data_IF_476471626464
#
_entry.id   IF_476471626464
#
_cell.length_a   1.000
_cell.length_b   1.000
_cell.length_c   1.000
_cell.angle_alpha   90.00
_cell.angle_beta   90.00
_cell.angle_gamma   90.00
#
_symmetry.space_group_name_H-M   'P 1'
#
loop_
_entity.id
_entity.type
_entity.pdbx_description
1 polymer ?
#
# COMPACT_ATOMS: atom_id res chain seq x y z
N UNK A 1 14.92 1.37 -5.83
CA UNK A 1 14.67 -0.30 -6.68
C UNK A 1 14.78 -0.80 -5.64
N UNK A 2 15.14 -0.94 -4.58
CA UNK A 2 14.66 -2.51 -3.70
C UNK A 2 12.73 -2.67 -3.36
N UNK A 3 12.27 -1.21 -2.99
CA UNK A 3 11.03 -1.47 -3.05
C UNK A 3 10.51 -2.03 -4.37
N UNK A 4 10.64 -1.57 -5.91
CA UNK A 4 10.29 -2.07 -6.85
C UNK A 4 10.39 -3.55 -7.33
N UNK A 5 11.85 -3.83 -6.65
CA UNK A 5 11.79 -5.55 -6.69
C UNK A 5 10.57 -6.31 -6.08
N UNK A 6 10.73 -5.96 -4.81
CA UNK A 6 9.64 -6.18 -4.11
C UNK A 6 8.38 -6.28 -4.29
N UNK A 7 7.89 -5.43 -5.03
CA UNK A 7 6.75 -5.07 -5.33
C UNK A 7 6.27 -5.85 -6.51
N UNK A 8 7.77 -5.86 -7.93
CA UNK A 8 7.46 -6.99 -8.73
C UNK A 8 7.33 -8.68 -8.48
N UNK A 9 7.84 -8.93 -7.58
CA UNK A 9 8.47 -10.31 -6.87
C UNK A 9 6.74 -10.97 -6.87
N UNK A 10 6.34 -10.06 -5.46
CA UNK A 10 4.83 -9.85 -4.90
C UNK A 10 3.46 -9.97 -6.32
N UNK A 11 3.93 -9.02 -7.08
CA UNK A 11 3.12 -9.01 -8.61
C UNK A 11 3.16 -10.53 -9.20
N UNK A 12 4.43 -10.70 -9.68
CA UNK A 12 4.91 -12.20 -10.12
C UNK A 12 4.21 -13.14 -9.24
N UNK A 13 4.36 -13.19 -8.30
CA UNK A 13 3.81 -14.55 -7.31
C UNK A 13 2.00 -14.31 -7.07
N UNK A 14 1.02 -13.37 -7.46
CA UNK A 14 -0.18 -12.94 -7.33
C UNK A 14 -0.57 -13.23 -8.34
N UNK A 15 -0.27 -13.24 -9.75
CA UNK A 15 0.02 -13.67 -11.19
C UNK A 15 -0.35 -15.01 -11.77
N UNK A 16 0.82 -15.62 -10.87
CA UNK A 16 1.13 -17.07 -10.90
C UNK A 16 0.75 -17.81 -10.27
N UNK A 17 0.08 -17.63 -9.21
CA UNK A 17 -0.46 -18.38 -7.53
C UNK A 17 -1.96 -18.49 -8.87
N UNK A 18 -2.42 -19.85 -9.39
CA UNK A 18 -3.16 -20.56 -9.19
C UNK A 18 -4.39 -20.03 -7.60
N UNK A 19 -5.50 -20.20 -7.58
CA UNK A 19 -6.63 -20.50 -6.80
C UNK A 19 -6.75 -21.48 -6.24
N UNK A 20 -5.67 -22.32 -5.55
CA UNK A 20 -5.97 -23.72 -5.01
C UNK A 20 -6.61 -22.89 -3.78
N UNK A 21 -7.85 -23.31 -3.33
CA UNK A 21 -9.06 -23.18 -2.59
C UNK A 21 -8.46 -23.91 -1.34
N UNK A 22 -7.48 -25.10 -1.67
CA UNK A 22 -7.07 -25.94 -0.30
C UNK A 22 -6.79 -24.98 0.39
N UNK A 23 -6.96 -24.54 1.63
CA UNK A 23 -7.05 -25.46 2.98
C UNK A 23 -5.17 -25.38 3.90
N UNK A 24 -4.87 -23.77 3.89
CA UNK A 24 -3.73 -23.98 4.71
C UNK A 24 -5.18 -22.87 5.68
N UNK A 25 -5.63 -23.42 6.55
CA UNK A 25 -6.03 -22.29 7.75
C UNK A 25 -4.69 -21.82 8.41
N UNK A 26 -4.51 -20.58 8.28
CA UNK A 26 -3.35 -19.93 9.20
C UNK A 26 -3.30 -20.10 10.57
N UNK A 27 -3.26 -21.00 10.88
CA UNK A 27 -2.95 -21.47 12.38
C UNK A 27 -1.57 -20.86 13.02
N UNK A 28 -1.43 -19.71 12.64
CA UNK A 28 -0.74 -18.60 13.29
C UNK A 28 -0.89 -17.85 14.25
N UNK A 29 -0.43 -18.54 15.40
CA UNK A 29 -0.59 -17.23 16.62
C UNK A 29 -0.82 -15.78 16.62
N UNK A 30 -0.82 -15.01 17.35
CA UNK A 30 -0.93 -13.67 17.35
C UNK A 30 0.41 -12.88 17.49
N UNK A 31 0.92 -13.75 17.89
CA UNK A 31 2.47 -12.68 17.91
C UNK A 31 3.37 -12.97 16.88
N UNK A 32 3.35 -13.57 15.40
CA UNK A 32 4.17 -13.60 14.83
C UNK A 32 3.46 -12.67 13.36
N UNK A 33 2.06 -12.79 13.30
CA UNK A 33 1.37 -11.65 12.58
C UNK A 33 1.55 -10.63 13.00
N UNK A 34 1.49 -9.93 14.37
CA UNK A 34 2.38 -8.91 15.40
C UNK A 34 3.40 -8.43 14.37
N UNK A 35 4.17 -9.11 14.77
CA UNK A 35 6.07 -8.83 13.96
C UNK A 35 5.83 -8.74 12.74
N UNK A 36 5.06 -9.26 11.79
CA UNK A 36 5.23 -9.48 10.44
C UNK A 36 3.97 -8.00 9.99
N UNK A 37 3.23 -7.15 10.57
CA UNK A 37 2.58 -6.18 10.33
C UNK A 37 3.46 -5.10 10.87
N UNK A 38 4.61 -5.06 11.99
CA UNK A 38 5.34 -4.07 12.92
C UNK A 38 6.16 -3.93 11.48
N UNK A 39 6.62 -5.02 11.02
CA UNK A 39 7.77 -5.00 9.74
C UNK A 39 7.39 -4.34 8.68
N UNK A 40 5.84 -5.02 7.80
CA UNK A 40 5.44 -4.26 7.17
C UNK A 40 4.66 -2.88 7.56
N UNK A 41 4.53 -2.52 8.06
CA UNK A 41 4.16 -0.96 8.56
C UNK A 41 5.76 -0.10 8.60
N UNK A 42 6.70 -0.49 9.42
CA UNK A 42 7.67 0.33 8.95
C UNK A 42 8.30 0.57 7.83
N UNK A 43 8.77 -0.54 7.06
CA UNK A 43 8.51 -0.47 5.27
C UNK A 43 8.07 0.42 4.89
N UNK A 44 6.55 0.72 4.99
CA UNK A 44 5.74 0.68 4.08
C UNK A 44 5.38 2.69 4.95
N UNK A 45 5.77 2.98 5.95
CA UNK A 45 5.62 4.45 6.72
C UNK A 45 6.16 5.44 5.99
N UNK A 46 7.56 4.98 5.78
CA UNK A 46 8.64 6.12 4.90
C UNK A 46 8.43 6.13 3.55
N UNK A 47 7.98 5.19 2.96
CA UNK A 47 7.57 5.29 1.41
C UNK A 47 5.83 5.94 0.94
N UNK A 48 5.71 6.44 2.07
CA UNK A 48 4.00 7.02 2.06
C UNK A 48 2.86 6.06 1.33
N UNK A 49 2.63 4.31 1.21
CA UNK A 49 2.59 3.82 0.94
C UNK A 49 1.63 2.98 1.45
N UNK A 50 -0.25 2.99 1.62
CA UNK A 50 -0.73 2.57 2.66
C UNK A 50 -0.38 1.14 2.29
N UNK A 51 0.00 0.22 3.52
CA UNK A 51 0.10 -1.06 3.43
C UNK A 51 -0.34 -2.08 3.00
N UNK A 52 -1.09 -1.78 1.83
CA UNK A 52 -1.82 -2.89 1.19
C UNK A 52 -1.64 -3.20 0.24
N UNK A 53 -0.70 -2.63 -0.33
CA UNK A 53 0.84 -3.47 -1.82
C UNK A 53 1.42 -4.44 -0.98
N UNK A 54 1.74 -4.55 0.12
CA UNK A 54 2.77 -5.25 1.15
C UNK A 54 1.48 -6.56 1.58
N UNK A 55 0.91 -5.89 2.51
CA UNK A 55 -0.30 -6.41 3.35
C UNK A 55 -1.18 -7.56 2.50
N UNK A 56 -1.22 -7.33 0.96
CA UNK A 56 -2.35 -7.96 0.41
C UNK A 56 -1.68 -9.35 0.03
N UNK A 57 -0.36 -9.20 -0.89
CA UNK A 57 0.34 -10.08 -1.28
C UNK A 57 0.46 -11.18 0.04
N UNK A 58 1.28 -10.53 1.38
CA UNK A 58 1.80 -11.49 2.66
C UNK A 58 0.66 -12.14 2.91
N UNK A 59 -0.72 -11.25 3.02
CA UNK A 59 -1.67 -12.51 3.71
C UNK A 59 -2.80 -13.51 2.85
N UNK A 60 -2.03 -13.08 1.29
CA UNK A 60 -2.46 -14.27 0.35
C UNK A 60 -1.38 -15.49 0.64
N UNK A 61 0.02 -14.71 0.50
CA UNK A 61 0.80 -16.14 0.94
C UNK A 61 0.59 -17.15 2.27
N UNK A 62 -0.01 -16.33 2.97
CA UNK A 62 -1.04 -17.18 4.49
C UNK A 62 -1.64 -17.52 4.21
N UNK A 63 -2.26 -17.67 3.04
CA UNK A 63 -3.47 -18.52 2.41
C UNK A 63 -4.99 -18.11 2.84
N UNK A 64 -4.95 -16.49 3.18
CA UNK A 64 -6.37 -16.10 2.63
C UNK A 64 -6.73 -15.39 1.69
N UNK A 65 -8.43 -15.87 1.41
CA UNK A 65 -8.79 -15.24 0.32
C UNK A 65 -8.92 -13.78 -0.37
N UNK A 66 -8.36 -13.59 -1.60
CA UNK A 66 -7.86 -12.52 -2.30
C UNK A 66 -8.99 -10.99 -1.56
N UNK A 67 -10.62 -11.38 -1.28
CA UNK A 67 -11.06 -10.33 -0.92
C UNK A 67 -10.96 -9.93 0.60
N UNK A 68 -11.25 -11.46 1.69
CA UNK A 68 -10.67 -10.58 2.73
C UNK A 68 -8.99 -10.38 3.13
N UNK A 69 -8.19 -10.88 2.05
CA UNK A 69 -6.64 -9.95 2.60
C UNK A 69 -6.66 -8.36 2.12
N UNK A 70 -7.88 -8.28 1.03
CA UNK A 70 -7.94 -6.62 0.47
C UNK A 70 -9.10 -6.36 1.58
N UNK A 71 -9.60 -6.63 2.07
CA UNK A 71 -10.54 -5.88 3.29
C UNK A 71 -9.80 -5.58 4.29
N UNK A 72 -8.88 -6.68 4.91
CA UNK A 72 -7.75 -6.79 6.09
C UNK A 72 -6.80 -5.81 5.87
N UNK A 73 -6.09 -5.26 4.87
CA UNK A 73 -4.78 -4.61 4.44
C UNK A 73 -6.05 -3.31 4.37
N UNK A 74 -6.56 -2.95 4.30
CA UNK A 74 -7.67 -1.57 4.28
C UNK A 74 -7.70 -0.93 5.50
N UNK A 75 -8.28 -2.00 6.31
CA UNK A 75 -8.58 -1.84 7.71
C UNK A 75 -7.39 -1.12 8.55
N UNK A 76 -5.82 -2.28 8.26
CA UNK A 76 -4.71 -1.78 8.92
C UNK A 76 -4.24 -0.60 8.09
N UNK A 77 -4.19 -0.36 6.34
CA UNK A 77 -4.06 1.01 5.81
C UNK A 77 -4.82 2.41 6.66
N UNK A 78 -5.79 2.03 7.01
CA UNK A 78 -6.68 2.89 7.93
C UNK A 78 -5.94 3.64 9.52
N UNK A 79 -5.42 2.42 9.95
CA UNK A 79 -4.89 2.08 11.33
C UNK A 79 -3.47 3.72 10.93
N UNK A 80 -2.38 3.16 10.07
CA UNK A 80 -1.28 3.97 9.48
C UNK A 80 -1.32 5.01 9.22
N UNK A 81 -2.78 5.19 8.29
CA UNK A 81 -3.21 6.60 7.97
C UNK A 81 -3.05 7.37 8.80
N UNK A 82 -3.97 7.72 10.35
CA UNK A 82 -4.55 8.52 11.42
C UNK A 82 -3.19 8.40 12.12
N UNK A 83 -2.33 7.32 12.26
CA UNK A 83 -0.90 7.54 13.02
C UNK A 83 -0.72 8.26 12.28
N UNK A 84 -0.13 7.90 11.02
CA UNK A 84 0.75 8.90 10.13
C UNK A 84 0.12 10.73 10.27
N UNK A 85 -0.55 10.88 9.45
CA UNK A 85 -1.06 12.21 9.89
C UNK A 85 -1.22 12.69 11.30
N UNK A 86 -1.47 11.76 12.59
CA UNK A 86 -0.82 12.38 13.60
C UNK A 86 0.22 12.79 13.56
N UNK A 87 1.20 11.97 13.47
CA UNK A 87 2.92 12.38 13.57
C UNK A 87 3.11 13.74 12.20
N UNK A 88 2.54 13.59 11.18
CA UNK A 88 3.10 14.42 10.75
C UNK A 88 2.64 16.41 11.12
N UNK A 89 1.46 16.13 11.55
CA UNK A 89 0.71 17.12 12.35
C UNK A 89 1.58 17.71 13.27
N UNK A 90 1.90 17.00 14.09
CA UNK A 90 2.75 17.23 15.38
C UNK A 90 4.11 17.35 14.78
N UNK A 91 5.05 16.43 14.50
CA UNK A 91 5.94 17.08 14.05
C UNK A 91 6.15 18.51 13.06
N UNK A 92 4.94 18.70 11.88
CA UNK A 92 5.31 20.06 11.40
C UNK A 92 4.95 20.59 12.48
N UNK A 93 4.56 20.95 13.52
CA UNK A 93 4.06 22.20 14.36
C UNK A 93 5.15 22.33 15.40
N UNK A 94 6.13 21.20 15.74
CA UNK A 94 7.37 21.43 16.64
C UNK A 94 8.60 21.39 15.81
N UNK A 95 8.57 21.77 14.35
CA UNK A 95 9.46 22.22 13.55
C UNK A 95 9.01 23.68 13.30
N UNK A 96 7.89 24.41 13.39
CA UNK A 96 7.57 25.45 13.10
C UNK A 96 7.33 25.29 11.75
N UNK A 97 7.12 24.43 11.24
CA UNK A 97 6.99 24.48 9.43
C UNK A 97 5.75 25.37 9.03
N UNK A 98 6.18 26.75 8.67
CA UNK A 98 5.31 27.62 7.70
C UNK A 98 5.15 27.76 6.03
N UNK A 99 3.90 26.26 5.85
CA UNK A 99 3.63 26.07 4.68
C UNK A 99 2.38 26.76 4.08
N UNK A 100 2.52 27.34 2.82
CA UNK A 100 1.22 27.80 2.41
C UNK A 100 -0.18 26.75 2.55
N UNK A 101 -0.86 27.78 3.18
CA UNK A 101 -2.43 26.94 3.48
C UNK A 101 -2.27 25.56 3.80
N UNK A 102 -0.86 25.31 4.85
CA UNK A 102 -0.87 24.02 5.24
C UNK A 102 -0.86 23.95 7.30
N UNK A 103 -1.09 23.05 7.70
CA UNK A 103 -1.14 23.31 9.31
C UNK A 103 -0.01 21.86 9.36
N UNK A 104 1.49 22.39 10.06
CA UNK A 104 2.12 21.60 9.80
C UNK A 104 2.55 20.95 8.33
N UNK A 105 2.80 19.59 8.52
CA UNK A 105 2.96 19.05 6.96
C UNK A 105 1.71 18.95 6.25
N UNK A 106 0.58 18.87 6.85
CA UNK A 106 -0.38 18.46 6.15
C UNK A 106 -1.34 19.78 5.13
N UNK A 107 -1.35 20.11 4.12
CA UNK A 107 -1.60 20.69 3.27
C UNK A 107 -3.16 20.65 2.91
N UNK A 108 -4.06 21.44 3.74
CA UNK A 108 -5.65 21.62 3.95
C UNK A 108 -6.16 21.62 2.68
N UNK A 109 -6.19 22.24 1.33
CA UNK A 109 -6.77 22.30 0.09
C UNK A 109 -6.55 20.90 -0.82
N UNK A 110 -5.32 20.08 -0.32
CA UNK A 110 -5.39 19.03 -1.17
C UNK A 110 -5.85 17.93 0.37
N UNK A 111 -5.83 17.90 1.28
CA UNK A 111 -7.18 16.98 1.98
C UNK A 111 -8.09 17.39 1.47
N UNK A 112 -8.48 18.09 1.63
CA UNK A 112 -10.36 18.36 1.06
C UNK A 112 -10.56 17.51 -0.67
N UNK A 113 -9.74 17.87 -0.81
CA UNK A 113 -10.19 17.82 -2.68
C UNK A 113 -9.80 16.01 -2.48
N UNK A 114 -9.17 15.26 -1.75
CA UNK A 114 -8.43 14.28 -1.93
C UNK A 114 -9.83 13.08 -1.02
N UNK A 115 -10.43 13.95 0.01
CA UNK A 115 -11.73 13.06 0.38
C UNK A 115 -12.81 12.73 -0.24
N UNK A 116 -13.64 13.29 -1.11
CA UNK A 116 -14.66 13.39 -1.79
C UNK A 116 -13.93 12.42 -2.77
N UNK A 117 -13.56 12.69 -3.86
CA UNK A 117 -12.38 11.59 -4.79
C UNK A 117 -12.24 10.38 -4.26
N UNK A 118 -11.48 10.00 -2.84
CA UNK A 118 -11.37 8.78 -2.72
C UNK A 118 -12.32 8.09 -1.81
N UNK A 119 -13.23 8.33 -1.40
CA UNK A 119 -14.65 8.10 -0.28
C UNK A 119 -15.25 7.44 -2.07
N UNK A 120 -15.42 8.50 -2.65
CA UNK A 120 -16.07 7.55 -4.08
C UNK A 120 -15.75 6.81 -4.95
N UNK A 121 -13.98 6.41 -5.00
CA UNK A 121 -13.56 5.50 -5.64
C UNK A 121 -13.15 4.47 -4.91
N UNK A 122 -13.11 4.69 -3.40
CA UNK A 122 -13.15 3.47 -2.36
C UNK A 122 -14.61 2.57 -2.82
N UNK A 123 -15.63 3.59 -2.86
CA UNK A 123 -17.31 1.92 -3.40
C UNK A 123 -16.97 1.87 -4.33
N UNK A 124 -16.42 2.46 -5.35
CA UNK A 124 -16.51 1.57 -6.61
C UNK A 124 -15.81 0.92 -6.63
N UNK A 125 -14.24 0.58 -6.14
CA UNK A 125 -13.32 -0.65 -5.93
C UNK A 125 -13.85 -1.61 -5.22
N UNK A 126 -15.02 -0.97 -4.37
CA UNK A 126 -15.47 -2.36 -3.43
C UNK A 126 -16.51 -2.86 -4.28
N UNK A 127 -17.21 -2.46 -4.78
CA UNK A 127 -18.61 -2.92 -5.33
C UNK A 127 -17.98 -3.86 -6.13
N UNK A 128 -16.76 -3.06 -6.99
CA UNK A 128 -16.40 -3.87 -8.20
C UNK A 128 -16.09 -4.90 -8.53
N UNK A 129 -14.75 -4.77 -6.96
CA UNK A 129 -14.02 -6.44 -6.44
C UNK A 129 -15.02 -7.34 -6.06
N UNK A 130 -16.50 -7.18 -5.63
CA UNK A 130 -17.74 -7.97 -5.16
C UNK A 130 -18.30 -8.55 -6.21
N UNK A 131 -18.55 -8.17 -7.49
CA UNK A 131 -19.15 -8.24 -8.40
C UNK A 131 -18.14 -9.57 -9.30
N UNK A 132 -16.80 -9.34 -9.27
CA UNK A 132 -15.28 -9.93 -9.32
C UNK A 132 -15.08 -11.19 -9.44
N UNK A 133 -15.08 -12.39 -9.90
CA UNK A 133 -14.33 -13.79 -9.67
C UNK A 133 -12.97 -13.40 -9.00
N UNK A 134 -12.61 -14.21 -8.21
CA UNK A 134 -11.32 -13.88 -7.54
C UNK A 134 -10.12 -13.96 -7.42
N UNK A 135 -10.06 -15.06 -8.98
CA UNK A 135 -9.07 -15.31 -9.71
C UNK A 135 -8.81 -13.64 -10.51
N UNK A 136 -10.00 -13.12 -11.39
CA UNK A 136 -9.79 -12.09 -11.64
C UNK A 136 -9.51 -10.76 -10.97
N UNK A 137 -10.07 -10.87 -9.09
CA UNK A 137 -9.31 -9.72 -8.71
C UNK A 137 -8.13 -10.13 -8.35
N UNK A 138 -7.21 -11.23 -8.25
CA UNK A 138 -6.13 -11.12 -7.83
C UNK A 138 -5.41 -10.92 -8.69
N UNK A 139 -5.56 -11.21 -10.27
CA UNK A 139 -4.92 -11.11 -11.16
C UNK A 139 -4.67 -9.66 -11.41
N UNK A 140 -5.81 -8.80 -11.34
CA UNK A 140 -5.88 -7.03 -11.27
C UNK A 140 -5.10 -6.86 -10.46
N UNK A 141 -5.01 -7.16 -9.20
CA UNK A 141 -4.73 -6.23 -8.55
C UNK A 141 -3.02 -7.19 -8.62
N UNK A 142 -2.28 -8.15 -9.28
CA UNK A 142 -1.17 -8.49 -9.29
C UNK A 142 -0.53 -7.06 -10.96
N UNK A 143 -1.19 -7.40 -11.68
CA UNK A 143 -1.44 -6.09 -12.88
C UNK A 143 -0.45 -4.67 -12.51
N UNK A 144 -1.99 -4.42 -11.26
CA UNK A 144 -1.72 -3.32 -10.49
C UNK A 144 -0.39 -2.77 -9.75
N UNK A 145 -0.18 -4.24 -9.31
CA UNK A 145 1.64 -4.01 -8.33
C UNK A 145 2.24 -3.80 -9.67
N UNK A 146 2.61 -4.11 -11.24
CA UNK A 146 3.46 -4.20 -11.94
C UNK A 146 3.30 -2.81 -12.32
N UNK A 147 2.50 -2.34 -12.66
CA UNK A 147 2.17 -0.71 -13.12
C UNK A 147 2.96 0.03 -12.03
N UNK A 148 2.33 0.14 -11.21
CA UNK A 148 3.38 0.60 -9.89
C UNK A 148 4.92 0.50 -9.73
N UNK A 149 5.42 -0.77 -9.87
CA UNK A 149 6.65 -0.87 -9.79
C UNK A 149 7.05 -0.43 -10.49
N UNK A 150 6.80 -0.46 -12.05
CA UNK A 150 7.57 0.13 -13.63
C UNK A 150 7.60 1.71 -13.25
N UNK A 151 6.44 2.62 -12.95
CA UNK A 151 6.40 3.50 -11.96
C UNK A 151 7.54 4.03 -11.64
N UNK A 152 7.59 3.17 -10.17
CA UNK A 152 8.96 3.36 -9.19
C UNK A 152 10.49 3.29 -9.55
N UNK A 153 10.11 2.31 -10.87
CA UNK A 153 11.80 2.00 -11.50
C UNK A 153 12.11 3.49 -12.22
N UNK A 154 11.03 3.58 -13.72
CA UNK A 154 11.04 4.77 -13.82
C UNK A 154 11.32 6.14 -13.17
N UNK A 155 10.93 6.56 -12.19
CA UNK A 155 11.44 7.52 -11.00
C UNK A 155 12.87 7.62 -10.81
N UNK A 156 13.21 6.33 -10.34
CA UNK A 156 14.37 5.84 -9.55
C UNK A 156 15.76 6.23 -10.17
N UNK A 157 15.34 5.76 -11.41
CA UNK A 157 15.82 6.05 -13.02
C UNK A 157 16.42 7.25 -13.60
N UNK A 158 15.50 8.20 -13.66
CA UNK A 158 15.55 9.83 -13.35
C UNK A 158 16.37 10.94 -12.32
N UNK A 159 15.95 9.94 -11.48
CA UNK A 159 16.64 10.68 -10.28
C UNK A 159 17.93 10.24 -10.58
N UNK A 160 18.58 8.94 -9.97
CA UNK A 160 20.25 8.49 -10.82
C UNK A 160 20.81 9.57 -11.61
N UNK A 161 20.07 9.73 -12.77
CA UNK A 161 20.92 10.37 -14.57
C UNK A 161 20.60 11.73 -13.78
N UNK A 162 19.45 12.29 -13.32
CA UNK A 162 19.83 13.89 -12.56
C UNK A 162 21.02 14.07 -12.00
N UNK A 163 21.58 13.34 -11.43
CA UNK A 163 22.59 13.22 -10.48
C UNK A 163 23.86 13.20 -11.16
N UNK A 164 23.75 12.51 -12.04
CA UNK A 164 25.43 12.59 -12.84
C UNK A 164 24.98 13.28 -13.73
N UNK A 165 24.38 13.77 -13.94
CA UNK A 165 24.45 15.07 -14.77
C UNK A 165 25.11 16.82 -14.02
N UNK A 166 25.00 16.66 -12.83
CA UNK A 166 25.23 17.70 -12.74
C UNK A 166 27.12 17.77 -11.38
N UNK A 167 27.58 16.43 -12.12
CA UNK A 167 28.89 16.55 -11.45
C UNK A 167 29.58 16.19 -12.96
#
# INVERSE_FOLDING_TARGET
LFFSIVVFIFGAYLLLQQENSNKIKPRFSFFPKAVLGFISGSISAPMGITGAMMNVPILRFFGYPITKAIGSAAAIGWVISISGTIGFFSTGLYLDVSLPLSIGFVNIPAFLIFIPITTIMARVGVNTVHKMSKIKAQRMFGVFLYVIGTIFISVSYTHLRAHETEL
#
